data_IF_781109370213
#
_entry.id   IF_781109370213
#
_cell.length_a   1.000
_cell.length_b   1.000
_cell.length_c   1.000
_cell.angle_alpha   90.00
_cell.angle_beta   90.00
_cell.angle_gamma   90.00
#
_symmetry.space_group_name_H-M   'P 1'
#
loop_
_entity.id
_entity.type
_entity.pdbx_description
1 polymer ?
#
# COMPACT_ATOMS: atom_id res chain seq x y z
N UNK A 1 -0.15 14.64 -13.56
CA UNK A 1 -0.84 14.41 -14.34
C UNK A 1 -2.47 14.92 -14.46
N UNK A 2 -2.85 14.90 -15.49
CA UNK A 2 -4.34 14.83 -16.05
C UNK A 2 -4.84 13.46 -15.30
N UNK A 3 -5.87 13.42 -14.04
CA UNK A 3 -6.85 12.50 -13.79
C UNK A 3 -7.45 11.55 -15.06
N UNK A 4 -6.82 10.80 -14.94
CA UNK A 4 -7.08 9.21 -16.22
C UNK A 4 -8.74 9.07 -16.68
N UNK A 5 -9.66 9.19 -15.74
CA UNK A 5 -10.87 9.21 -15.48
C UNK A 5 -11.66 9.95 -15.04
N UNK A 6 -13.10 10.11 -15.23
CA UNK A 6 -14.06 10.84 -14.78
C UNK A 6 -13.90 10.83 -13.59
N UNK A 7 -14.11 9.30 -12.86
CA UNK A 7 -13.90 8.77 -11.34
C UNK A 7 -13.02 9.54 -10.82
N UNK A 8 -11.55 9.22 -11.39
CA UNK A 8 -10.44 10.33 -10.69
C UNK A 8 -10.44 11.55 -10.51
N UNK A 9 -11.39 11.95 -11.39
CA UNK A 9 -11.04 14.06 -11.37
C UNK A 9 -12.22 13.87 -10.03
N UNK A 10 -13.18 13.50 -10.12
CA UNK A 10 -14.97 13.21 -8.96
C UNK A 10 -13.72 13.17 -7.66
N UNK A 11 -12.97 12.24 -7.78
CA UNK A 11 -12.56 11.50 -6.48
C UNK A 11 -10.96 12.90 -5.68
N UNK A 12 -10.40 13.58 -7.38
CA UNK A 12 -9.54 14.55 -6.64
C UNK A 12 -10.23 15.72 -6.16
N UNK A 13 -11.11 16.16 -6.61
CA UNK A 13 -11.84 17.01 -6.04
C UNK A 13 -12.58 17.26 -4.89
N UNK A 14 -13.22 15.76 -4.43
CA UNK A 14 -13.97 15.71 -3.06
C UNK A 14 -12.43 15.24 -2.47
N UNK A 15 -11.20 15.05 -2.52
CA UNK A 15 -10.01 14.79 -1.70
C UNK A 15 -9.70 16.31 -1.18
N UNK A 16 -9.67 17.21 -2.78
CA UNK A 16 -9.16 19.06 -2.07
C UNK A 16 -10.05 19.66 -1.38
N UNK A 17 -11.39 18.73 -1.70
CA UNK A 17 -12.60 19.55 -0.53
C UNK A 17 -12.09 19.71 0.68
N UNK A 18 -12.00 18.01 0.80
CA UNK A 18 -11.69 17.76 2.47
C UNK A 18 -10.57 17.89 3.16
N UNK A 19 -9.67 18.24 2.17
CA UNK A 19 -8.10 18.68 2.71
C UNK A 19 -8.14 20.58 3.27
N UNK A 20 -9.08 21.12 2.20
CA UNK A 20 -9.29 22.57 2.18
C UNK A 20 -10.23 22.78 3.96
N UNK A 21 -10.91 21.93 3.88
CA UNK A 21 -12.45 21.95 5.27
C UNK A 21 -11.26 21.61 6.32
N UNK A 22 -10.27 20.40 6.47
CA UNK A 22 -9.58 20.18 7.64
C UNK A 22 -8.37 21.35 8.09
N UNK A 23 -8.04 22.29 6.43
CA UNK A 23 -6.99 23.00 6.60
C UNK A 23 -7.56 24.57 7.19
N UNK A 24 -8.67 24.74 7.07
CA UNK A 24 -9.89 26.25 7.55
C UNK A 24 -9.64 26.38 9.15
N UNK A 25 -10.39 24.71 9.01
CA UNK A 25 -10.78 23.80 10.80
C UNK A 25 -9.36 23.90 11.44
N UNK A 26 -8.36 24.05 11.06
CA UNK A 26 -6.80 23.65 11.83
C UNK A 26 -6.42 25.59 11.98
N UNK A 27 -6.63 26.09 10.74
CA UNK A 27 -6.31 27.39 11.25
C UNK A 27 -7.26 27.93 12.20
N UNK A 28 -8.70 28.14 11.98
CA UNK A 28 -9.11 28.69 12.98
C UNK A 28 -9.24 28.38 14.58
N UNK A 29 -8.68 26.77 14.81
CA UNK A 29 -8.32 26.27 15.86
C UNK A 29 -6.91 26.80 16.50
N UNK A 30 -6.11 27.16 15.25
CA UNK A 30 -4.76 28.02 16.15
C UNK A 30 -4.84 29.13 16.39
N UNK A 31 -6.10 30.10 15.80
CA UNK A 31 -5.72 31.61 16.42
C UNK A 31 -7.19 31.33 17.15
N UNK A 32 -7.58 30.78 17.83
CA UNK A 32 -8.92 30.18 18.61
C UNK A 32 -7.83 29.85 20.22
N UNK A 33 -8.70 30.56 21.39
CA UNK A 33 -8.29 29.86 22.95
C UNK A 33 -9.26 28.59 22.52
N UNK A 34 -8.60 27.95 22.89
CA UNK A 34 -8.89 26.32 23.23
C UNK A 34 -8.51 25.51 24.17
N UNK A 35 -9.29 24.70 24.83
CA UNK A 35 -8.82 23.95 25.83
C UNK A 35 -7.65 22.95 25.28
N UNK A 36 -6.53 22.08 25.71
CA UNK A 36 -5.77 21.02 25.31
C UNK A 36 -6.70 20.05 24.83
N UNK A 37 -7.06 19.43 25.84
CA UNK A 37 -7.74 18.11 25.46
C UNK A 37 -8.65 18.63 24.42
N UNK A 38 -9.61 19.26 24.46
CA UNK A 38 -10.47 19.25 22.82
C UNK A 38 -9.47 19.63 21.63
N UNK A 39 -8.41 19.92 21.46
CA UNK A 39 -7.60 20.41 20.51
C UNK A 39 -7.11 19.14 20.26
N UNK A 40 -6.12 17.97 21.06
CA UNK A 40 -5.83 16.80 21.17
C UNK A 40 -7.28 15.86 20.29
N UNK A 41 -8.22 15.93 20.60
CA UNK A 41 -9.54 15.18 20.06
C UNK A 41 -9.32 15.54 18.53
N UNK A 42 -9.65 17.03 18.29
CA UNK A 42 -10.08 17.13 17.06
C UNK A 42 -8.80 16.89 16.22
N UNK A 43 -7.52 16.97 16.81
CA UNK A 43 -6.26 16.82 15.87
C UNK A 43 -6.30 15.13 15.38
N UNK A 44 -6.92 14.43 16.29
CA UNK A 44 -6.70 13.17 15.87
C UNK A 44 -8.09 13.02 15.41
N UNK A 45 -8.97 13.37 15.53
CA UNK A 45 -9.52 13.23 13.80
C UNK A 45 -9.65 13.58 12.63
N UNK A 46 -8.66 14.74 12.83
CA UNK A 46 -8.31 14.99 11.36
C UNK A 46 -7.07 14.08 11.09
N UNK A 47 -6.17 13.21 11.84
CA UNK A 47 -5.27 12.29 11.42
C UNK A 47 -6.14 11.22 10.98
N UNK A 48 -7.05 10.96 11.90
CA UNK A 48 -7.96 9.98 11.04
C UNK A 48 -8.36 10.14 9.28
N UNK A 49 -9.02 11.34 9.24
CA UNK A 49 -9.38 11.91 7.98
C UNK A 49 -8.22 11.83 7.01
N UNK A 50 -7.20 12.43 7.21
CA UNK A 50 -5.94 12.20 6.20
C UNK A 50 -5.45 11.23 6.11
N UNK A 51 -5.24 10.26 6.85
CA UNK A 51 -4.99 8.96 6.77
C UNK A 51 -6.18 8.23 5.57
N UNK A 52 -7.56 9.13 5.72
CA UNK A 52 -8.36 7.77 4.75
C UNK A 52 -8.37 8.37 3.48
N UNK A 53 -8.00 9.55 3.33
CA UNK A 53 -7.55 10.49 2.08
C UNK A 53 -6.20 10.41 1.02
N UNK A 54 -5.49 9.58 2.19
CA UNK A 54 -4.60 9.17 1.58
C UNK A 54 -4.37 8.25 0.76
N UNK A 55 -5.04 7.17 1.58
CA UNK A 55 -5.59 5.86 0.81
C UNK A 55 -6.47 5.95 -0.90
N UNK A 56 -5.26 5.93 -1.70
CA UNK A 56 -6.19 5.77 -3.18
C UNK A 56 -7.07 4.92 -3.42
N UNK A 57 -8.15 4.61 -3.72
CA UNK A 57 -9.31 3.75 -3.45
C UNK A 57 -9.33 3.36 -5.04
N UNK A 58 -8.64 3.87 -6.02
CA UNK A 58 -8.24 3.03 -7.12
C UNK A 58 -7.35 2.06 -7.47
N UNK A 59 -7.04 0.87 -6.40
CA UNK A 59 -6.11 0.12 -6.86
C UNK A 59 -7.15 -0.72 -8.20
N UNK A 60 -6.85 -0.28 -9.26
CA UNK A 60 -7.16 -1.15 -10.52
C UNK A 60 -6.72 -2.22 -10.68
N UNK A 61 -4.60 -2.41 -10.37
CA UNK A 61 -4.00 -3.37 -10.13
C UNK A 61 -4.64 -4.89 -9.15
N UNK A 62 -5.03 -5.65 -9.99
CA UNK A 62 -5.04 -7.16 -8.88
C UNK A 62 -3.89 -7.30 -8.27
N UNK A 63 -4.50 -7.96 -7.16
CA UNK A 63 -3.47 -8.56 -6.55
C UNK A 63 -2.50 -9.58 -6.94
N UNK A 64 -1.39 -9.63 -6.57
CA UNK A 64 -0.49 -11.21 -6.69
C UNK A 64 -0.92 -12.19 -5.87
N UNK A 65 -1.08 -13.51 -6.48
CA UNK A 65 -1.19 -14.29 -5.50
C UNK A 65 -0.13 -15.36 -5.32
N UNK A 66 0.53 -15.23 -4.87
CA UNK A 66 1.40 -16.58 -4.41
C UNK A 66 1.11 -17.79 -3.70
N UNK A 67 1.18 -18.87 -4.38
CA UNK A 67 0.84 -20.31 -3.68
C UNK A 67 2.05 -21.37 -3.31
N UNK A 68 1.82 -21.59 -2.05
CA UNK A 68 2.62 -23.00 -1.99
C UNK A 68 2.11 -24.42 -2.12
N UNK A 69 2.80 -25.29 -3.09
CA UNK A 69 2.23 -26.45 -3.83
C UNK A 69 2.89 -26.94 -2.93
N UNK A 70 2.60 -28.58 -3.06
CA UNK A 70 2.96 -29.80 -2.36
C UNK A 70 2.27 -30.65 -3.41
N UNK A 71 3.05 -31.21 -4.75
CA UNK A 71 2.52 -31.76 -5.73
C UNK A 71 1.17 -31.07 -6.43
N UNK A 72 0.42 -31.16 -6.78
CA UNK A 72 -0.86 -30.80 -7.57
C UNK A 72 -1.53 -29.82 -6.68
N UNK A 73 -1.34 -29.77 -5.26
CA UNK A 73 -1.98 -29.17 -4.01
C UNK A 73 -1.39 -28.25 -3.79
N UNK A 74 -2.60 -26.92 -3.68
CA UNK A 74 -2.13 -25.31 -3.06
C UNK A 74 -2.24 -26.01 -1.20
N UNK A 75 -1.26 -25.35 -1.04
CA UNK A 75 -1.55 -25.93 0.75
C UNK A 75 -1.04 -24.65 1.29
N UNK A 76 -1.03 -23.26 0.68
CA UNK A 76 -0.58 -21.99 1.70
C UNK A 76 -0.71 -20.69 0.41
N UNK A 77 -0.80 -19.63 0.79
CA UNK A 77 -1.28 -18.88 -0.04
C UNK A 77 -0.87 -17.65 0.94
N UNK A 78 -0.09 -16.19 -0.12
CA UNK A 78 -0.37 -14.89 0.03
C UNK A 78 -1.06 -14.07 -0.83
N UNK A 79 -1.16 -13.35 -0.27
CA UNK A 79 -1.86 -12.08 -1.74
C UNK A 79 -0.77 -10.41 -1.52
N UNK A 80 -0.33 -10.62 -2.07
CA UNK A 80 0.78 -9.05 -2.50
C UNK A 80 0.13 -8.12 -3.81
N UNK A 81 -0.17 -6.85 -3.12
CA UNK A 81 -1.07 -6.05 -3.66
C UNK A 81 0.35 -5.76 -4.84
N UNK A 82 -0.34 -5.47 -5.88
CA UNK A 82 0.46 -5.86 -7.27
C UNK A 82 1.47 -4.05 -7.29
N UNK A 83 0.30 -3.32 -6.47
CA UNK A 83 0.86 -1.69 -7.02
C UNK A 83 2.18 -1.81 -5.71
N UNK A 84 2.33 -2.41 -4.69
CA UNK A 84 3.39 -2.27 -3.76
C UNK A 84 5.03 -2.76 -4.75
N UNK A 85 4.11 -3.41 -5.41
CA UNK A 85 5.85 -4.10 -5.73
C UNK A 85 5.89 -3.83 -7.39
N UNK A 86 5.15 -3.06 -8.02
CA UNK A 86 5.43 -3.18 -9.69
C UNK A 86 6.43 -2.08 -9.63
N UNK A 87 7.23 -2.22 -10.82
CA UNK A 87 8.11 -1.91 -11.42
C UNK A 87 7.60 -0.89 -12.51
N UNK A 88 8.95 0.54 -12.66
CA UNK A 88 8.90 1.64 -13.46
C UNK A 88 9.90 1.75 -14.28
N UNK A 89 10.12 1.80 -15.58
CA UNK A 89 11.52 2.56 -15.93
C UNK A 89 11.36 3.52 -15.68
N UNK A 90 10.29 4.97 -15.78
CA UNK A 90 10.06 6.38 -15.65
C UNK A 90 10.59 6.53 -14.30
N UNK A 91 10.81 5.66 -13.68
CA UNK A 91 12.02 6.30 -12.35
C UNK A 91 10.77 5.76 -10.83
N UNK A 92 12.04 5.73 -9.56
CA UNK A 92 11.04 5.62 -8.32
C UNK A 92 9.83 5.81 -8.04
N UNK A 93 9.38 6.85 -8.47
CA UNK A 93 8.38 7.61 -7.65
C UNK A 93 7.19 7.08 -8.55
N UNK A 94 7.39 6.18 -9.81
CA UNK A 94 6.51 5.14 -10.34
C UNK A 94 6.58 4.20 -9.82
N UNK A 95 7.34 3.43 -8.60
CA UNK A 95 7.84 2.12 -8.46
C UNK A 95 6.76 2.09 -7.54
N UNK A 96 6.33 0.78 -7.28
CA UNK A 96 6.21 0.15 -5.54
C UNK A 96 6.84 0.45 -4.56
N UNK A 97 6.55 0.73 -3.17
CA UNK A 97 7.23 0.68 -2.20
C UNK A 97 8.54 -0.45 -1.96
N UNK A 98 7.63 -1.41 -2.49
CA UNK A 98 8.33 -3.01 -2.53
C UNK A 98 9.02 -3.37 -3.83
N UNK A 99 9.00 -2.31 -4.36
CA UNK A 99 9.98 -2.76 -5.80
C UNK A 99 11.46 -3.10 -5.58
N UNK A 100 12.15 -4.55 -5.87
CA UNK A 100 13.34 -4.79 -6.05
C UNK A 100 13.43 -4.42 -4.37
N UNK A 101 13.06 -4.92 -3.33
CA UNK A 101 13.21 -5.46 -2.15
C UNK A 101 12.88 -6.34 -2.09
N UNK A 102 13.98 -7.42 -1.01
CA UNK A 102 13.84 -8.72 -0.65
C UNK A 102 12.84 -8.86 0.75
N UNK A 103 11.93 -9.32 0.32
CA UNK A 103 11.09 -9.40 1.58
C UNK A 103 10.37 -11.20 2.06
N UNK A 104 10.23 -10.77 3.67
CA UNK A 104 9.96 -12.13 4.18
C UNK A 104 8.46 -12.10 4.11
N UNK A 105 7.91 -13.25 3.34
CA UNK A 105 6.13 -13.30 3.52
C UNK A 105 5.74 -14.70 4.43
N UNK A 106 4.64 -14.28 5.03
CA UNK A 106 4.24 -15.35 5.78
C UNK A 106 3.16 -15.63 4.86
N UNK A 107 2.68 -17.09 4.37
CA UNK A 107 1.77 -17.65 4.01
C UNK A 107 0.20 -18.29 4.54
N UNK A 108 -0.69 -17.90 4.77
CA UNK A 108 -1.79 -18.15 5.09
C UNK A 108 -2.26 -19.73 4.61
N UNK A 109 -2.23 -20.45 5.98
CA UNK A 109 -2.57 -22.54 6.04
C UNK A 109 -4.03 -22.30 5.37
N UNK A 110 -4.67 -22.90 3.99
CA UNK A 110 -6.27 -22.72 3.92
C UNK A 110 -6.44 -23.56 4.67
N UNK A 111 -7.27 -23.46 5.64
CA UNK A 111 -8.02 -24.39 6.93
C UNK A 111 -7.83 -25.69 6.31
N UNK A 112 -7.18 -27.00 6.79
CA UNK A 112 -6.51 -28.06 7.84
C UNK A 112 -5.40 -28.15 7.90
N UNK A 113 -5.20 -28.61 9.10
CA UNK A 113 -3.85 -29.19 9.79
C UNK A 113 -2.92 -28.12 10.33
N UNK A 114 -2.93 -28.43 11.50
CA UNK A 114 -2.01 -27.58 12.65
C UNK A 114 -0.73 -27.03 12.31
N UNK A 115 -0.27 -25.67 12.24
CA UNK A 115 0.54 -25.04 13.46
C UNK A 115 2.10 -25.36 12.60
N UNK A 116 2.11 -24.93 11.21
CA UNK A 116 3.16 -24.71 10.92
C UNK A 116 3.02 -23.61 9.66
N UNK A 117 3.99 -22.22 10.51
CA UNK A 117 4.10 -21.06 9.85
C UNK A 117 5.52 -21.07 8.10
N UNK A 118 4.82 -21.22 6.82
CA UNK A 118 6.37 -21.68 6.24
C UNK A 118 6.21 -20.28 5.64
N UNK A 119 7.82 -19.97 5.56
CA UNK A 119 8.31 -19.03 5.40
C UNK A 119 8.95 -18.86 3.74
N UNK A 120 7.98 -17.95 2.60
CA UNK A 120 9.03 -17.63 1.73
C UNK A 120 9.63 -16.66 1.74
N UNK A 121 10.91 -16.41 1.56
CA UNK A 121 12.22 -15.23 1.11
C UNK A 121 11.38 -15.20 -0.84
N UNK A 122 10.58 -13.96 -0.55
CA UNK A 122 10.48 -13.54 -2.28
C UNK A 122 11.03 -12.34 -2.58
N UNK A 123 12.62 -12.72 -3.23
CA UNK A 123 13.03 -12.00 -3.73
C UNK A 123 12.09 -10.92 -5.00
N UNK A 124 12.22 -9.65 -4.73
CA UNK A 124 11.22 -8.45 -5.71
C UNK A 124 12.39 -8.20 -6.89
N UNK A 125 11.98 -8.76 -7.70
CA UNK A 125 12.22 -8.39 -8.85
C UNK A 125 12.76 -7.53 -9.26
N UNK A 126 14.58 -7.37 -9.25
CA UNK A 126 15.53 -6.46 -9.08
C UNK A 126 15.74 -5.93 -10.88
N UNK A 127 15.94 -4.80 -10.99
CA UNK A 127 16.28 -4.58 -12.25
C UNK A 127 17.80 -4.80 -12.56
N UNK A 128 18.61 -5.93 -12.05
CA UNK A 128 19.82 -6.41 -12.29
C UNK A 128 19.67 -7.38 -13.58
N UNK A 129 20.04 -7.60 -14.66
CA UNK A 129 20.38 -8.19 -15.76
C UNK A 129 20.82 -9.72 -14.65
N UNK A 130 19.95 -10.82 -14.78
CA UNK A 130 20.05 -12.18 -14.11
C UNK A 130 21.81 -12.83 -14.76
N UNK A 131 22.87 -12.11 -14.10
CA UNK A 131 23.87 -12.59 -14.18
C UNK A 131 24.18 -14.32 -13.51
N UNK A 132 24.18 -15.03 -14.61
CA UNK A 132 24.51 -16.78 -14.15
C UNK A 132 25.44 -16.88 -13.54
N UNK A 133 26.18 -17.26 -12.12
CA UNK A 133 27.00 -17.61 -12.27
C UNK A 133 27.97 -18.33 -12.61
N UNK A 134 29.33 -18.42 -13.23
CA UNK A 134 29.71 -18.83 -14.14
C UNK A 134 29.68 -20.69 -13.15
N UNK A 135 30.07 -21.39 -14.23
CA UNK A 135 29.77 -23.16 -13.89
C UNK A 135 31.16 -23.20 -13.44
N UNK A 136 31.92 -23.43 -12.24
CA UNK A 136 33.30 -23.88 -12.33
C UNK A 136 33.13 -25.80 -11.36
#
# INVERSE_FOLDING_TARGET
MPSATYLDQYLYKLRTRHLTQITEAALALKLGHCELPATLEQAEDWLLRLRALADEPQNSLPDIVIWMLQGDKRVAYQRVPANEVLFSRRGASYCGKNCGKLQTIFLKVGSFSSSHDYIFLVQGLSPAPFVAPPVV
#
